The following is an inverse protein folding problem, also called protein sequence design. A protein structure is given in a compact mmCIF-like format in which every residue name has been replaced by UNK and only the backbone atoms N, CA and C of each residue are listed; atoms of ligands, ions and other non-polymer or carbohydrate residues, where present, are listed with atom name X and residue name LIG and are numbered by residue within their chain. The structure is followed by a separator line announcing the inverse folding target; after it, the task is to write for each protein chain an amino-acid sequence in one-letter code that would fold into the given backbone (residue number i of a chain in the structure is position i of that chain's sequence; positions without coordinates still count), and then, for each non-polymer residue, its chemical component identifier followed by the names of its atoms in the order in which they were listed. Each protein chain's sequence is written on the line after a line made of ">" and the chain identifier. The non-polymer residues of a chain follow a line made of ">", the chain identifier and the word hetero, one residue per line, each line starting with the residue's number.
data_IF_755779838337
#
_entry.id   IF_755779838337
#
_cell.length_a   1.000
_cell.length_b   1.000
_cell.length_c   1.000
_cell.angle_alpha   90.00
_cell.angle_beta   90.00
_cell.angle_gamma   90.00
#
_symmetry.space_group_name_H-M   'P 1'
#
loop_
_entity.id
_entity.type
_entity.pdbx_description
1 polymer ?
#
# COMPACT_ATOMS: atom_id res chain seq x y z
N UNK A 1 -15.79 1.56 -14.68
CA UNK A 1 -15.97 2.94 -13.54
C UNK A 1 -16.77 4.20 -13.88
N UNK A 2 -15.73 4.56 -15.17
CA UNK A 2 -16.14 5.61 -15.78
C UNK A 2 -17.34 5.60 -17.32
N UNK A 3 -17.77 4.69 -17.46
CA UNK A 3 -19.62 4.13 -17.67
C UNK A 3 -20.91 4.74 -16.83
N UNK A 4 -20.37 4.32 -15.37
CA UNK A 4 -21.47 4.30 -14.54
C UNK A 4 -22.01 5.25 -14.27
N UNK A 5 -21.27 6.27 -14.62
CA UNK A 5 -21.60 7.70 -14.86
C UNK A 5 -22.30 8.73 -15.39
N UNK A 6 -22.05 7.98 -17.25
CA UNK A 6 -23.49 8.67 -17.86
C UNK A 6 -24.74 8.61 -17.44
N UNK A 7 -25.51 7.61 -17.04
CA UNK A 7 -26.72 8.21 -16.28
C UNK A 7 -27.52 9.47 -15.68
N UNK A 8 -26.55 9.77 -14.89
CA UNK A 8 -27.00 10.87 -13.99
C UNK A 8 -26.98 12.22 -13.87
N UNK A 9 -25.73 12.77 -14.36
CA UNK A 9 -24.91 14.25 -14.02
C UNK A 9 -24.16 14.96 -15.24
N UNK A 10 -24.67 14.07 -16.26
CA UNK A 10 -24.57 14.61 -17.51
C UNK A 10 -23.03 15.11 -18.17
N UNK A 11 -22.37 15.26 -19.03
CA UNK A 11 -20.80 14.67 -20.17
C UNK A 11 -19.81 15.69 -18.92
N UNK A 12 -20.01 16.67 -18.47
CA UNK A 12 -18.97 17.49 -17.55
C UNK A 12 -19.00 16.80 -16.24
N UNK A 13 -19.78 15.72 -15.93
CA UNK A 13 -19.34 15.40 -14.41
C UNK A 13 -18.11 14.09 -15.04
N UNK A 14 -18.42 13.22 -16.17
CA UNK A 14 -17.05 12.89 -16.66
C UNK A 14 -16.06 13.05 -16.09
N UNK A 15 -15.46 14.54 -17.00
CA UNK A 15 -14.74 15.04 -17.31
C UNK A 15 -13.49 15.69 -15.85
N UNK A 16 -15.05 16.01 -14.73
CA UNK A 16 -14.61 15.86 -13.35
C UNK A 16 -14.24 14.87 -12.70
N UNK A 17 -14.57 14.05 -12.96
CA UNK A 17 -14.39 12.37 -12.02
C UNK A 17 -12.43 11.70 -12.55
N UNK A 18 -12.35 12.45 -14.18
CA UNK A 18 -11.14 12.07 -14.53
C UNK A 18 -10.35 12.51 -14.09
N UNK A 19 -10.20 13.81 -13.75
CA UNK A 19 -9.17 14.85 -13.20
C UNK A 19 -9.06 14.43 -11.36
N UNK A 20 -10.31 14.49 -10.85
CA UNK A 20 -10.21 13.69 -9.77
C UNK A 20 -9.62 12.73 -9.29
N UNK A 21 -9.80 11.21 -10.12
CA UNK A 21 -9.04 10.22 -10.16
C UNK A 21 -7.48 10.57 -10.60
N UNK A 22 -7.21 11.19 -11.41
CA UNK A 22 -6.16 11.36 -12.24
C UNK A 22 -5.06 12.06 -11.13
N UNK A 23 -5.36 13.40 -10.39
CA UNK A 23 -5.11 13.69 -8.94
C UNK A 23 -4.61 13.16 -8.14
N UNK A 24 -6.02 11.88 -7.51
CA UNK A 24 -5.86 11.20 -6.65
C UNK A 24 -4.39 10.05 -6.66
N UNK A 25 -4.80 9.75 -7.61
CA UNK A 25 -3.47 8.57 -8.65
C UNK A 25 -2.14 9.05 -7.85
N UNK A 26 -1.74 9.93 -9.13
CA UNK A 26 -1.03 10.96 -8.97
C UNK A 26 -0.30 11.14 -7.64
N UNK A 27 -0.84 11.69 -6.40
CA UNK A 27 -0.78 11.97 -4.73
C UNK A 27 -0.13 10.10 -4.58
N UNK A 28 -1.12 9.79 -4.78
CA UNK A 28 -0.69 8.17 -3.94
C UNK A 28 0.46 7.48 -4.53
N UNK A 29 0.83 7.62 -6.13
CA UNK A 29 2.20 7.30 -7.10
C UNK A 29 3.09 7.94 -6.19
N UNK A 30 2.91 9.29 -6.12
CA UNK A 30 4.02 9.73 -5.78
C UNK A 30 4.37 9.34 -4.28
N UNK A 31 3.89 9.48 -2.99
CA UNK A 31 3.74 8.99 -2.30
C UNK A 31 4.57 7.64 -1.79
N UNK A 32 4.03 6.91 -2.48
CA UNK A 32 4.42 5.11 -2.36
C UNK A 32 5.81 5.29 -3.32
N UNK A 33 5.91 5.63 -3.88
CA UNK A 33 7.64 6.10 -4.74
C UNK A 33 8.56 6.27 -3.66
N UNK A 34 8.23 7.64 -3.14
CA UNK A 34 9.06 8.22 -2.01
C UNK A 34 9.11 6.80 -0.83
N UNK A 35 8.24 6.48 -0.16
CA UNK A 35 8.19 5.39 0.63
C UNK A 35 9.05 4.99 0.67
N UNK A 36 8.70 3.65 -0.46
CA UNK A 36 9.66 2.52 -0.80
C UNK A 36 10.89 2.91 -0.96
N UNK A 37 11.27 3.95 -1.46
CA UNK A 37 12.51 4.69 -2.03
C UNK A 37 13.52 4.41 -0.73
N UNK A 38 12.89 5.21 0.14
CA UNK A 38 13.65 5.71 1.26
C UNK A 38 14.15 4.19 2.54
N UNK A 39 12.63 3.23 2.37
CA UNK A 39 12.69 2.17 3.12
C UNK A 39 13.59 1.21 2.64
N UNK A 40 13.99 1.02 1.20
CA UNK A 40 14.95 0.37 0.04
C UNK A 40 16.00 0.52 0.45
N UNK A 41 16.57 1.86 0.49
CA UNK A 41 17.66 2.42 0.60
C UNK A 41 17.95 2.02 2.26
N UNK A 42 17.06 2.31 2.96
CA UNK A 42 17.55 1.82 4.63
C UNK A 42 17.87 0.72 4.43
N UNK A 43 17.03 0.18 4.33
CA UNK A 43 17.64 -1.58 4.31
C UNK A 43 18.74 -1.98 3.66
N UNK A 44 19.00 -1.26 2.82
CA UNK A 44 20.24 -1.88 1.95
C UNK A 44 21.58 -0.93 2.73
N UNK A 45 21.38 0.21 3.35
CA UNK A 45 22.34 0.26 3.83
C UNK A 45 22.59 -0.18 5.44
N UNK A 46 21.43 -1.11 6.13
CA UNK A 46 21.72 -1.93 7.03
C UNK A 46 22.28 -3.37 6.86
N UNK A 47 21.81 -3.54 5.32
CA UNK A 47 22.52 -4.73 5.07
C UNK A 47 24.17 -5.02 4.41
N UNK A 48 24.42 -3.86 4.67
CA UNK A 48 25.80 -2.86 4.15
C UNK A 48 25.93 -3.08 2.61
N UNK A 49 24.92 -3.23 1.63
CA UNK A 49 25.41 -3.15 0.35
C UNK A 49 25.60 -1.33 0.12
N UNK A 50 24.66 -0.97 0.82
CA UNK A 50 25.78 0.61 0.53
C UNK A 50 26.87 1.16 1.61
N UNK A 51 28.04 0.59 1.49
CA UNK A 51 29.18 1.46 2.28
C UNK A 51 29.20 2.50 2.85
N UNK A 52 28.66 2.72 4.09
CA UNK A 52 28.72 4.18 5.10
C UNK A 52 28.30 5.44 3.62
N UNK A 53 26.61 5.18 3.68
CA UNK A 53 26.36 6.04 2.58
C UNK A 53 26.29 7.56 3.87
N UNK A 54 27.00 8.80 3.26
CA UNK A 54 27.34 9.94 3.31
C UNK A 54 26.24 10.59 3.30
N UNK A 55 25.53 11.73 3.72
CA UNK A 55 23.58 11.76 3.69
C UNK A 55 23.35 12.54 2.53
N UNK A 56 24.24 13.02 1.70
CA UNK A 56 24.18 13.43 -0.27
C UNK A 56 24.14 12.24 -0.94
N UNK A 57 24.99 11.16 -0.43
CA UNK A 57 24.39 9.88 -1.46
C UNK A 57 23.29 8.78 -0.99
N UNK A 58 23.24 9.05 0.06
CA UNK A 58 21.67 8.34 0.23
C UNK A 58 20.52 8.95 -0.79
N UNK A 59 20.58 10.62 -0.52
CA UNK A 59 19.95 11.24 -1.26
C UNK A 59 19.79 10.80 -3.00
N UNK A 60 21.01 10.69 -3.36
CA UNK A 60 20.89 10.30 -4.72
C UNK A 60 20.27 8.71 -5.38
N UNK A 61 20.69 7.76 -4.36
CA UNK A 61 20.29 6.67 -4.29
C UNK A 61 18.31 6.43 -4.28
N UNK A 62 17.68 7.47 -3.19
CA UNK A 62 16.36 7.06 -2.97
C UNK A 62 15.98 8.10 -4.23
N UNK A 63 16.51 8.98 -5.01
CA UNK A 63 16.09 9.79 -6.32
C UNK A 63 16.10 9.03 -7.36
N UNK A 64 17.11 7.72 -7.49
CA UNK A 64 17.24 7.15 -8.20
C UNK A 64 16.01 5.59 -8.83
N UNK A 65 15.60 5.03 -7.39
CA UNK A 65 14.78 4.38 -6.77
C UNK A 65 13.73 4.79 -7.13
N UNK A 66 13.15 6.06 -6.58
CA UNK A 66 12.30 6.62 -6.98
C UNK A 66 11.90 7.03 -8.52
N UNK A 67 12.44 7.14 -9.48
CA UNK A 67 12.25 6.83 -10.61
C UNK A 67 12.02 5.59 -11.17
N UNK A 68 12.78 4.48 -10.67
CA UNK A 68 12.70 2.97 -11.40
C UNK A 68 11.77 2.56 -10.93
N UNK A 69 10.92 2.69 -9.94
CA UNK A 69 9.71 2.49 -9.35
C UNK A 69 8.82 2.47 -10.29
N UNK A 70 8.02 3.32 -10.70
CA UNK A 70 7.58 3.73 -11.29
C UNK A 70 7.71 3.32 -12.63
N UNK A 71 9.05 3.57 -13.61
CA UNK A 71 9.44 2.96 -14.43
C UNK A 71 9.45 1.36 -14.39
N UNK A 72 9.64 1.04 -13.65
CA UNK A 72 9.11 -0.50 -14.07
C UNK A 72 8.32 -0.82 -13.81
N UNK A 73 6.96 0.02 -13.25
CA UNK A 73 5.59 -0.40 -12.88
C UNK A 73 4.99 -0.01 -14.43
N UNK A 74 5.63 0.90 -14.99
CA UNK A 74 4.90 1.31 -16.42
C UNK A 74 5.11 0.44 -17.27
N UNK A 75 6.85 0.17 -17.24
CA UNK A 75 7.14 -1.27 -18.38
C UNK A 75 6.10 -2.06 -17.80
N UNK A 76 6.14 -2.72 -16.99
CA UNK A 76 5.41 -4.28 -17.18
C UNK A 76 3.72 -3.80 -17.17
N UNK A 77 3.20 -2.74 -17.12
CA UNK A 77 2.09 -1.94 -17.91
C UNK A 77 1.63 -1.90 -19.26
N UNK A 78 3.02 -1.66 -20.05
CA UNK A 78 2.88 -1.82 -21.06
C UNK A 78 3.02 -3.42 -21.78
N UNK A 79 3.57 -4.36 -21.04
CA UNK A 79 3.72 -5.56 -21.27
C UNK A 79 2.43 -6.58 -20.95
N UNK A 80 2.17 -6.30 -19.68
CA UNK A 80 0.43 -6.66 -19.43
C UNK A 80 -0.61 -5.75 -20.00
N UNK A 81 -1.24 -6.62 -21.34
CA UNK A 81 -2.32 -5.33 -21.69
C UNK A 81 -3.74 -5.46 -21.38
N UNK A 82 -3.54 -5.99 -19.96
CA UNK A 82 -4.91 -5.45 -18.91
C UNK A 82 -4.48 -5.30 -17.58
N UNK A 83 -4.75 -3.63 -18.04
CA UNK A 83 -4.78 -2.65 -16.30
C UNK A 83 -5.64 -3.51 -15.40
N UNK A 84 -6.71 -4.35 -15.60
CA UNK A 84 -7.76 -4.13 -14.68
C UNK A 84 -7.08 -5.58 -13.60
N UNK A 85 -6.22 -6.56 -14.47
CA UNK A 85 -6.14 -7.66 -13.49
C UNK A 85 -4.67 -6.87 -12.56
N UNK A 86 -3.62 -6.42 -13.28
CA UNK A 86 -2.55 -5.90 -12.53
C UNK A 86 -2.92 -4.91 -11.26
N UNK A 87 -4.15 -4.30 -11.63
CA UNK A 87 -4.69 -2.72 -10.20
C UNK A 87 -5.37 -4.24 -9.49
N UNK A 88 -5.82 -5.33 -9.58
CA UNK A 88 -6.53 -6.32 -8.52
C UNK A 88 -5.84 -6.98 -8.01
N UNK A 89 -4.19 -7.77 -8.65
CA UNK A 89 -3.57 -8.62 -7.87
C UNK A 89 -2.75 -7.62 -6.68
N UNK A 90 -2.24 -5.83 -7.16
CA UNK A 90 -1.86 -5.36 -6.08
C UNK A 90 -2.28 -4.97 -4.98
N UNK A 91 -4.31 -4.86 -5.39
CA UNK A 91 -5.01 -4.55 -4.37
C UNK A 91 -4.94 -5.60 -3.72
N UNK A 92 -5.11 -6.83 -3.83
CA UNK A 92 -5.32 -7.91 -3.01
C UNK A 92 -3.41 -8.04 -2.59
N UNK A 93 -2.05 -8.35 -2.70
CA UNK A 93 -1.34 -8.31 -2.41
C UNK A 93 -0.94 -6.60 -1.00
N UNK A 94 -1.80 -5.88 -1.32
CA UNK A 94 -1.87 -5.00 -0.40
C UNK A 94 -2.98 -5.13 0.71
N UNK A 95 -4.03 -5.78 0.54
CA UNK A 95 -4.91 -6.10 1.56
C UNK A 95 -3.76 -7.22 2.27
N UNK A 96 -3.22 -8.54 1.77
CA UNK A 96 -2.43 -8.95 2.44
C UNK A 96 -1.43 -8.99 3.33
N UNK A 97 -0.98 -7.73 2.97
CA UNK A 97 -0.46 -6.61 3.97
C UNK A 97 -0.59 -6.56 5.29
N UNK A 98 -2.11 -6.01 5.36
CA UNK A 98 -2.61 -5.28 6.77
C UNK A 98 -2.83 -6.00 7.93
N UNK A 99 -2.76 -7.28 8.05
CA UNK A 99 -3.25 -8.16 8.93
C UNK A 99 -1.49 -8.30 9.47
N UNK A 100 -0.71 -8.68 8.69
CA UNK A 100 1.19 -8.32 9.27
C UNK A 100 0.86 -7.02 10.16
N UNK A 101 0.51 -5.53 9.37
CA UNK A 101 1.27 -4.57 9.99
C UNK A 101 0.23 -4.36 11.88
N UNK A 102 -1.23 -5.12 11.20
CA UNK A 102 -2.03 -5.02 12.35
C UNK A 102 -1.12 -5.80 13.66
N UNK A 103 -0.77 -6.91 13.34
CA UNK A 103 -0.27 -7.89 14.31
C UNK A 103 1.40 -7.15 14.78
N UNK A 104 2.21 -6.18 13.97
CA UNK A 104 3.36 -5.76 14.56
C UNK A 104 3.15 -4.71 15.21
N UNK A 105 1.60 -3.47 15.50
CA UNK A 105 1.40 -2.59 15.51
C UNK A 105 1.04 -3.26 17.20
N UNK A 106 0.18 -4.11 17.09
CA UNK A 106 -0.15 -5.22 18.63
C UNK A 106 1.23 -5.78 19.05
N UNK A 107 2.15 -5.99 18.84
CA UNK A 107 3.28 -6.31 19.47
C UNK A 107 4.44 -5.70 19.74
N UNK A 108 4.31 -4.60 19.10
CA UNK A 108 5.25 -2.89 19.15
C UNK A 108 4.62 -2.52 20.53
N UNK A 109 3.11 -2.02 20.67
CA UNK A 109 2.12 -1.44 21.76
C UNK A 109 3.01 -2.33 22.85
N UNK A 110 2.66 -3.57 22.89
CA UNK A 110 2.61 -4.54 24.22
C UNK A 110 4.16 -4.61 24.70
N UNK A 111 5.04 -4.70 23.60
CA UNK A 111 6.64 -5.07 24.09
C UNK A 111 7.63 -4.22 24.06
N UNK A 112 7.41 -2.85 23.31
CA UNK A 112 8.50 -2.32 23.20
C UNK A 112 7.98 -0.77 23.34
N UNK A 113 6.86 -0.21 23.73
CA UNK A 113 6.36 1.10 24.25
C UNK A 113 6.93 1.97 25.36
N UNK A 114 7.58 3.02 24.76
CA UNK A 114 7.76 3.34 26.46
C UNK A 114 7.05 4.23 26.91
N UNK A 115 7.04 4.59 28.21
CA UNK A 115 6.51 5.36 29.33
C UNK A 115 5.69 5.92 28.63
N UNK A 116 7.11 6.76 28.13
CA UNK A 116 6.46 8.63 27.74
C UNK A 116 5.76 8.64 26.25
N UNK A 117 5.58 7.65 25.65
CA UNK A 117 4.31 7.59 24.55
C UNK A 117 3.09 6.94 24.38
N UNK A 118 3.00 6.41 25.79
CA UNK A 118 1.46 5.91 26.24
C UNK A 118 0.56 6.88 25.86
N UNK A 119 -0.58 6.03 24.36
CA UNK A 119 -1.32 6.72 23.88
C UNK A 119 -2.55 6.72 25.01
N UNK A 120 -3.36 7.76 24.82
CA UNK A 120 -4.18 7.84 25.63
C UNK A 120 -5.25 6.54 25.44
N UNK A 121 -6.08 5.78 26.37
CA UNK A 121 -7.06 4.74 26.80
C UNK A 121 -7.83 5.04 25.63
N UNK A 122 -7.94 6.28 24.62
CA UNK A 122 -9.10 6.10 23.94
C UNK A 122 -7.95 5.12 22.15
N UNK A 123 -6.98 5.93 22.20
CA UNK A 123 -6.23 4.96 21.24
C UNK A 123 -6.25 3.50 21.67
N UNK A 124 -5.81 3.44 22.62
CA UNK A 124 -6.35 1.56 22.79
C UNK A 124 -7.68 1.13 22.71
N UNK A 125 -8.76 1.50 22.68
CA UNK A 125 -10.12 1.08 21.85
C UNK A 125 -10.27 1.16 20.68
N UNK A 126 -9.54 2.12 20.19
CA UNK A 126 -9.23 1.94 18.41
C UNK A 126 -8.25 1.12 17.69
N UNK A 127 -7.43 0.90 18.59
CA UNK A 127 -6.50 0.08 18.31
C UNK A 127 -7.17 -1.75 18.24
N UNK A 128 -7.71 -1.95 19.18
CA UNK A 128 -8.32 -3.20 19.47
C UNK A 128 -9.12 -3.28 18.45
N UNK A 129 -10.23 -2.13 18.23
CA UNK A 129 -11.25 -2.28 17.40
C UNK A 129 -10.53 -2.76 15.97
N UNK A 130 -9.63 -1.71 15.84
CA UNK A 130 -9.19 -2.09 14.09
C UNK A 130 -8.07 -3.45 14.03
N UNK A 131 -8.12 -4.16 15.09
CA UNK A 131 -7.31 -5.66 15.29
C UNK A 131 -8.37 -6.60 15.21
N UNK A 132 -9.46 -6.22 15.81
CA UNK A 132 -10.56 -7.08 15.81
C UNK A 132 -11.02 -6.93 14.42
N UNK A 133 -11.31 -5.81 13.45
CA UNK A 133 -11.70 -5.55 12.78
C UNK A 133 -10.97 -6.66 11.20
N UNK A 134 -10.40 -6.63 11.43
CA UNK A 134 -8.71 -6.94 10.29
C UNK A 134 -8.75 -8.42 10.88
N UNK A 135 -8.45 -8.81 11.73
CA UNK A 135 -8.48 -9.86 12.00
C UNK A 135 -9.91 -10.80 11.61
N UNK A 136 -11.23 -10.08 11.60
CA UNK A 136 -12.54 -10.61 11.14
C UNK A 136 -12.39 -10.77 9.47
N UNK A 137 -11.90 -9.88 8.85
CA UNK A 137 -11.57 -9.40 7.48
C UNK A 137 -10.54 -10.54 6.86
N UNK A 138 -9.35 -11.00 7.70
CA UNK A 138 -8.64 -11.63 7.08
C UNK A 138 -9.50 -13.37 7.55
N UNK A 139 -9.73 -13.41 8.31
CA UNK A 139 -10.90 -14.83 8.61
C UNK A 139 -11.80 -14.93 7.54
N UNK A 140 -12.58 -13.99 7.10
CA UNK A 140 -13.70 -13.94 5.84
C UNK A 140 -12.35 -14.21 3.92
N UNK A 141 -11.40 -13.73 4.49
CA UNK A 141 -10.93 -13.54 3.27
C UNK A 141 -10.37 -15.13 2.49
N UNK A 142 -9.96 -15.94 4.27
CA UNK A 142 -9.19 -17.15 4.15
C UNK A 142 -10.22 -18.29 3.61
N UNK A 143 -11.30 -17.73 4.37
CA UNK A 143 -12.25 -18.93 3.88
C UNK A 143 -12.78 -18.67 2.52
N UNK A 144 -13.53 -17.01 1.60
CA UNK A 144 -13.27 -17.33 0.06
C UNK A 144 -12.24 -17.87 -0.24
N UNK A 145 -11.13 -17.66 -0.02
CA UNK A 145 -9.81 -18.20 -0.54
C UNK A 145 -10.11 -20.08 -0.77
N UNK A 146 -10.73 -20.86 0.37
CA UNK A 146 -11.09 -21.86 0.74
C UNK A 146 -12.03 -22.08 -0.36
N UNK A 147 -13.08 -21.58 -0.48
CA UNK A 147 -14.28 -21.78 -1.62
C UNK A 147 -13.87 -21.99 -3.09
N UNK A 148 -12.95 -20.96 -3.22
CA UNK A 148 -12.42 -20.48 -4.52
C UNK A 148 -12.02 -22.12 -5.27
N UNK A 149 -10.52 -22.53 -4.43
CA UNK A 149 -9.85 -23.78 -4.85
C UNK A 149 -10.97 -25.12 -4.64
N UNK A 150 -12.17 -25.10 -3.66
CA UNK A 150 -12.85 -26.13 -3.52
C UNK A 150 -13.68 -26.31 -5.10
N UNK A 151 -14.19 -25.08 -5.35
CA UNK A 151 -15.11 -24.80 -6.84
C UNK A 151 -13.79 -24.95 -8.05
N UNK A 152 -13.22 -25.22 -8.20
CA UNK A 152 -12.62 -24.94 -9.29
C UNK A 152 -11.62 -26.08 -9.60
N UNK A 153 -12.38 -27.35 -9.20
CA UNK A 153 -11.83 -28.95 -9.25
C UNK A 153 -13.54 -29.43 -9.89
#
# INVERSE_FOLDING_TARGET
>A
LSEMYKGPFGDWTQTLFLIGAGAVLFKTLYLACAANSRMLVDFLAIVGAIRNPVPEIKVGWIRFFCVVFPAVALALYVIQRDPQLMVKLGGIAQAATLPMMAFATLFFRYKKLDWRLRPTPLFDICLWLATISISIVAIYSLTVSIYSLCFSG
#
